data_IF_247951594901
#
_entry.id   IF_247951594901
#
_cell.length_a   1.000
_cell.length_b   1.000
_cell.length_c   1.000
_cell.angle_alpha   90.00
_cell.angle_beta   90.00
_cell.angle_gamma   90.00
#
_symmetry.space_group_name_H-M   'P 1'
#
loop_
_entity.id
_entity.type
_entity.pdbx_description
1 polymer ?
#
# COMPACT_ATOMS: atom_id res chain seq x y z
N UNK A 1 -38.39 -2.46 -9.99
CA UNK A 1 -37.89 -1.46 -10.06
C UNK A 1 -36.89 -0.96 -8.43
N UNK A 2 -35.68 -1.37 -8.29
CA UNK A 2 -34.85 -1.89 -7.10
C UNK A 2 -33.49 -1.95 -7.53
N UNK A 3 -32.95 -0.81 -8.06
CA UNK A 3 -31.72 -0.36 -8.24
C UNK A 3 -31.01 1.29 -7.61
N UNK A 4 -31.06 0.72 -6.27
CA UNK A 4 -30.31 2.49 -5.79
C UNK A 4 -29.42 1.84 -4.21
N UNK A 5 -29.49 0.65 -3.79
CA UNK A 5 -29.07 0.31 -2.93
C UNK A 5 -27.50 0.60 -2.41
N UNK A 6 -26.72 -0.16 -3.78
CA UNK A 6 -25.80 -0.45 -3.83
C UNK A 6 -24.55 0.77 -4.48
N UNK A 7 -24.85 1.48 -5.25
CA UNK A 7 -24.71 2.91 -5.45
C UNK A 7 -24.51 3.77 -3.89
N UNK A 8 -25.49 3.35 -3.09
CA UNK A 8 -25.73 4.71 -1.73
C UNK A 8 -24.36 4.29 -1.20
N UNK A 9 -24.39 2.81 -0.99
CA UNK A 9 -22.72 1.81 -0.22
C UNK A 9 -21.48 2.81 -0.54
N UNK A 10 -21.33 2.61 -1.70
CA UNK A 10 -20.22 2.76 -2.12
C UNK A 10 -19.88 4.64 -1.98
N UNK A 11 -20.98 5.30 -2.01
CA UNK A 11 -20.79 7.08 -2.08
C UNK A 11 -20.84 7.16 -0.76
N UNK A 12 -21.32 6.35 0.15
CA UNK A 12 -21.73 6.73 1.75
C UNK A 12 -20.14 5.79 2.25
N UNK A 13 -19.43 5.28 1.81
CA UNK A 13 -18.11 4.50 2.45
C UNK A 13 -17.15 5.56 1.65
N UNK A 14 -17.20 6.27 0.69
CA UNK A 14 -16.28 6.54 -0.38
C UNK A 14 -16.41 8.23 0.38
N UNK A 15 -17.83 8.93 0.90
CA UNK A 15 -17.70 10.08 1.81
C UNK A 15 -17.16 9.99 3.22
N UNK A 16 -17.39 8.80 4.11
CA UNK A 16 -17.06 8.60 5.15
C UNK A 16 -15.34 8.57 5.07
N UNK A 17 -14.47 7.53 4.17
CA UNK A 17 -13.11 7.82 4.31
C UNK A 17 -12.71 9.46 3.49
N UNK A 18 -13.34 9.86 2.72
CA UNK A 18 -12.77 11.17 2.71
C UNK A 18 -12.97 12.45 3.91
N UNK A 19 -14.36 11.84 4.76
CA UNK A 19 -14.63 12.50 6.52
C UNK A 19 -13.45 12.18 7.29
N UNK A 20 -12.84 10.62 7.28
CA UNK A 20 -11.81 10.11 8.26
C UNK A 20 -10.77 10.58 7.78
N UNK A 21 -9.94 11.12 6.50
CA UNK A 21 -9.07 11.36 5.70
C UNK A 21 -8.70 13.08 6.29
N UNK A 22 -10.20 13.92 5.86
CA UNK A 22 -10.35 15.21 5.79
C UNK A 22 -9.99 15.57 7.88
N UNK A 23 -10.95 14.28 8.61
CA UNK A 23 -10.65 14.59 9.85
C UNK A 23 -9.07 14.17 10.39
N UNK A 24 -8.95 13.73 9.83
CA UNK A 24 -7.27 12.75 10.48
C UNK A 24 -6.38 14.37 9.29
N UNK A 25 -6.49 14.63 8.96
CA UNK A 25 -5.49 16.08 7.83
C UNK A 25 -6.14 16.95 9.08
N UNK A 26 -7.42 17.33 9.76
CA UNK A 26 -7.49 18.28 10.49
C UNK A 26 -7.23 18.00 12.08
N UNK A 27 -7.04 16.83 12.32
CA UNK A 27 -6.37 16.76 13.79
C UNK A 27 -5.00 16.36 13.80
N UNK A 28 -4.51 16.03 12.57
CA UNK A 28 -3.24 16.40 12.06
C UNK A 28 -2.48 17.61 12.18
N UNK A 29 -3.03 18.68 11.22
CA UNK A 29 -3.15 20.08 10.81
C UNK A 29 -3.36 20.78 12.43
N UNK A 30 -4.20 20.69 13.63
CA UNK A 30 -4.57 20.98 14.39
C UNK A 30 -3.16 20.55 15.52
N UNK A 31 -3.01 19.34 15.94
CA UNK A 31 -2.15 18.63 16.44
C UNK A 31 -0.44 19.26 15.94
N UNK A 32 -0.52 19.97 14.54
CA UNK A 32 0.85 20.00 14.21
C UNK A 32 0.69 21.65 14.87
N UNK A 33 -0.32 22.77 14.70
CA UNK A 33 -0.65 23.94 15.18
C UNK A 33 -0.71 23.87 16.68
N UNK A 34 -0.81 23.08 17.42
CA UNK A 34 -0.56 22.91 19.40
C UNK A 34 0.75 22.64 19.36
N UNK A 35 1.01 21.71 18.54
CA UNK A 35 2.72 21.44 18.74
C UNK A 35 3.88 22.39 18.34
N UNK A 36 3.63 23.10 17.35
CA UNK A 36 4.12 24.43 16.97
C UNK A 36 3.69 25.52 17.95
N UNK A 37 2.86 25.44 18.89
CA UNK A 37 2.48 26.54 20.18
C UNK A 37 3.29 25.99 21.48
N UNK A 38 3.13 24.68 21.38
CA UNK A 38 3.56 23.97 22.61
C UNK A 38 5.56 24.13 22.20
N UNK A 39 5.95 23.17 21.63
CA UNK A 39 7.42 23.24 21.28
C UNK A 39 8.38 24.55 20.67
N UNK A 40 7.48 25.31 20.63
CA UNK A 40 7.87 26.66 19.80
C UNK A 40 7.60 27.97 20.89
N UNK A 41 7.77 27.85 22.15
CA UNK A 41 8.33 28.98 22.87
C UNK A 41 9.25 29.81 21.78
N UNK A 42 8.67 31.30 21.62
CA UNK A 42 9.58 31.74 21.06
C UNK A 42 10.69 32.20 21.51
N UNK A 43 11.94 31.25 21.55
CA UNK A 43 13.17 31.77 21.81
C UNK A 43 13.59 32.67 19.96
N UNK A 44 13.07 33.96 20.44
CA UNK A 44 13.53 34.82 19.26
C UNK A 44 15.17 34.93 19.86
N UNK A 45 15.81 34.21 19.39
CA UNK A 45 17.64 34.09 19.19
C UNK A 45 17.46 35.68 19.20
N UNK A 46 18.16 36.35 20.75
CA UNK A 46 18.51 37.85 20.81
C UNK A 46 18.70 37.97 19.79
N UNK A 47 18.26 39.27 18.53
CA UNK A 47 18.94 39.61 17.43
C UNK A 47 19.96 40.77 17.61
N UNK A 48 21.44 40.33 18.21
CA UNK A 48 21.69 41.78 18.62
C UNK A 48 21.60 42.98 18.10
N UNK A 49 21.67 44.13 18.63
CA UNK A 49 21.01 45.37 17.95
C UNK A 49 21.41 45.61 16.97
N UNK A 50 20.74 46.37 15.84
CA UNK A 50 21.44 46.13 14.12
C UNK A 50 22.88 47.15 14.17
N UNK A 51 23.78 46.22 14.56
CA UNK A 51 24.74 46.14 13.46
C UNK A 51 24.64 45.85 13.01
N UNK A 52 24.89 46.64 11.37
CA UNK A 52 24.48 46.47 9.66
C UNK A 52 25.62 45.16 9.84
N UNK A 53 24.58 44.20 9.87
CA UNK A 53 25.14 42.37 9.25
C UNK A 53 25.64 43.04 7.72
N UNK A 54 26.82 42.27 7.54
CA UNK A 54 27.70 42.84 6.74
C UNK A 54 27.02 41.82 5.35
N UNK A 55 27.01 42.17 4.24
CA UNK A 55 26.40 41.69 3.30
C UNK A 55 26.69 40.44 2.46
N UNK A 56 28.51 40.37 3.70
CA UNK A 56 29.56 39.90 2.73
C UNK A 56 30.29 39.49 3.98
N UNK A 57 30.48 38.62 4.01
CA UNK A 57 31.82 38.03 5.34
C UNK A 57 32.93 37.41 4.45
N UNK A 58 34.56 38.09 4.90
CA UNK A 58 35.60 37.47 4.38
C UNK A 58 35.55 35.66 4.92
N UNK A 59 35.90 34.91 4.02
CA UNK A 59 36.36 33.24 4.55
C UNK A 59 37.39 33.17 3.58
N UNK A 60 38.72 32.76 4.18
CA UNK A 60 39.57 32.45 3.92
C UNK A 60 39.74 33.42 2.56
N UNK A 61 40.20 34.68 3.08
CA UNK A 61 40.56 35.63 1.73
C UNK A 61 39.66 36.15 0.89
N UNK A 62 38.46 35.58 0.79
CA UNK A 62 37.23 35.80 -0.11
C UNK A 62 36.33 35.85 0.32
N UNK A 63 35.52 37.07 -0.28
CA UNK A 63 34.14 37.84 0.19
C UNK A 63 33.36 37.14 -0.53
N UNK A 64 32.36 36.48 0.58
CA UNK A 64 31.15 35.39 0.05
C UNK A 64 30.20 36.29 0.47
N UNK A 65 29.24 36.47 0.41
CA UNK A 65 27.94 36.32 0.33
C UNK A 65 26.82 35.85 1.67
N UNK A 66 26.72 36.51 2.70
CA UNK A 66 25.87 35.89 3.68
C UNK A 66 25.03 35.13 3.61
N UNK A 67 24.21 34.67 2.16
CA UNK A 67 22.88 33.69 1.53
C UNK A 67 23.76 32.53 1.57
N UNK A 68 25.16 32.65 1.03
CA UNK A 68 25.64 31.23 0.57
C UNK A 68 25.90 30.80 1.42
N UNK A 69 26.41 30.99 2.96
CA UNK A 69 27.07 30.59 4.26
C UNK A 69 26.47 28.82 4.41
N UNK A 70 26.98 28.13 4.67
CA UNK A 70 26.25 27.10 5.06
C UNK A 70 25.44 27.59 6.57
N UNK A 71 24.15 26.74 6.49
CA UNK A 71 23.22 27.24 7.96
C UNK A 71 24.27 26.04 8.55
N UNK A 72 23.98 26.64 10.01
CA UNK A 72 24.17 25.61 11.25
C UNK A 72 23.12 24.75 11.43
N UNK A 73 23.08 23.32 11.37
CA UNK A 73 22.69 22.08 11.53
C UNK A 73 21.97 21.83 12.56
N UNK A 74 20.78 21.70 13.07
CA UNK A 74 20.17 21.33 14.07
C UNK A 74 19.94 19.85 14.29
N UNK A 75 20.90 19.25 15.96
CA UNK A 75 20.39 18.07 16.01
C UNK A 75 19.45 17.36 15.96
N UNK A 76 18.29 18.05 16.38
CA UNK A 76 16.49 17.87 16.72
C UNK A 76 16.46 17.58 15.55
N UNK A 77 16.53 18.56 14.29
CA UNK A 77 16.06 18.28 12.86
C UNK A 77 16.90 16.68 12.20
N UNK A 78 18.02 16.41 12.49
CA UNK A 78 18.52 15.28 12.59
C UNK A 78 18.11 13.95 12.93
N UNK A 79 17.50 13.82 13.84
CA UNK A 79 16.79 13.18 14.85
C UNK A 79 15.90 12.59 14.09
N UNK A 80 14.70 13.68 13.67
CA UNK A 80 13.73 13.92 12.98
C UNK A 80 13.56 12.54 11.91
N UNK A 81 14.65 13.11 11.16
CA UNK A 81 14.44 12.62 10.00
C UNK A 81 14.70 11.62 9.99
N UNK A 82 15.96 10.80 10.60
CA UNK A 82 16.34 9.79 11.18
C UNK A 82 14.88 9.17 11.97
N UNK A 83 14.24 9.07 12.66
CA UNK A 83 12.91 8.39 13.02
C UNK A 83 12.29 8.43 11.87
N UNK A 84 11.50 9.30 10.97
CA UNK A 84 11.01 9.42 10.00
C UNK A 84 10.88 8.76 8.44
N UNK A 85 12.34 8.99 8.19
CA UNK A 85 13.40 8.55 6.66
C UNK A 85 14.54 7.63 7.21
N UNK A 86 14.86 7.62 8.35
CA UNK A 86 16.25 6.75 8.36
C UNK A 86 16.44 5.37 7.91
N UNK A 87 15.06 5.00 7.49
CA UNK A 87 15.84 3.24 7.00
C UNK A 87 16.13 3.73 5.20
N UNK A 88 15.28 4.96 4.41
CA UNK A 88 16.37 5.72 3.72
C UNK A 88 17.29 6.15 3.57
N UNK A 89 17.89 6.90 4.78
CA UNK A 89 19.05 7.21 5.02
C UNK A 89 18.93 9.12 4.59
N UNK A 90 17.63 9.67 5.26
CA UNK A 90 17.43 11.53 4.88
C UNK A 90 18.20 12.24 5.78
N UNK A 91 18.35 11.27 6.86
CA UNK A 91 19.23 12.29 8.04
C UNK A 91 20.74 12.37 7.48
N UNK A 92 21.74 11.33 6.42
CA UNK A 92 22.71 11.73 6.19
C UNK A 92 22.75 12.53 5.11
N UNK A 93 21.61 12.37 3.95
CA UNK A 93 21.78 13.65 3.13
C UNK A 93 21.88 15.22 4.02
N UNK A 94 21.23 15.34 5.30
CA UNK A 94 20.89 16.36 5.98
C UNK A 94 22.48 16.98 6.39
N UNK A 95 23.07 15.55 6.56
CA UNK A 95 24.38 16.17 7.41
C UNK A 95 25.82 15.96 6.72
N UNK A 96 24.88 16.57 4.99
CA UNK A 96 25.75 16.23 3.85
C UNK A 96 26.77 15.47 3.36
N UNK A 97 26.50 14.40 4.01
CA UNK A 97 27.09 12.73 3.47
C UNK A 97 26.30 11.79 2.50
N UNK A 98 26.68 12.14 1.61
CA UNK A 98 25.49 12.21 -0.31
C UNK A 98 26.23 10.68 -0.22
N UNK A 99 27.89 10.19 -0.23
CA UNK A 99 27.92 9.01 -0.57
C UNK A 99 27.60 8.14 0.19
N UNK A 100 27.32 8.22 2.01
CA UNK A 100 26.81 7.45 2.72
C UNK A 100 25.49 7.08 2.64
N UNK A 101 24.43 8.19 2.45
CA UNK A 101 22.68 8.39 2.24
C UNK A 101 22.79 7.52 1.06
N UNK A 102 23.67 7.57 -0.34
CA UNK A 102 23.16 6.98 -1.10
C UNK A 102 23.22 5.45 -0.93
N UNK A 103 24.49 5.24 -0.81
CA UNK A 103 24.44 3.66 -0.08
C UNK A 103 23.40 3.32 0.72
N UNK A 104 22.87 3.76 1.84
CA UNK A 104 21.48 3.35 2.58
C UNK A 104 20.94 3.23 1.95
N UNK A 105 19.99 4.43 0.92
CA UNK A 105 18.84 4.36 0.04
C UNK A 105 18.94 3.36 -0.43
N UNK A 106 19.86 2.38 -1.41
CA UNK A 106 20.22 1.41 -2.02
C UNK A 106 20.38 -0.04 -1.43
N UNK A 107 21.32 -0.13 -0.05
CA UNK A 107 20.88 -1.20 0.76
C UNK A 107 19.60 -1.25 1.75
N UNK A 108 18.38 -0.20 1.89
CA UNK A 108 17.99 -0.19 2.50
C UNK A 108 18.76 0.12 4.76
N UNK A 109 19.56 0.57 4.24
CA UNK A 109 20.32 1.30 5.90
C UNK A 109 20.78 -0.08 6.08
N UNK A 110 21.49 -1.11 5.63
CA UNK A 110 21.88 -2.15 6.15
C UNK A 110 20.75 -3.27 6.69
N UNK A 111 19.62 -3.83 6.20
CA UNK A 111 18.40 -3.90 6.90
C UNK A 111 18.18 -3.89 8.57
N UNK A 112 18.44 -2.50 8.49
CA UNK A 112 18.42 -1.63 10.03
C UNK A 112 19.66 -1.63 10.89
N UNK A 113 20.84 -2.29 10.74
CA UNK A 113 21.63 -1.96 11.31
C UNK A 113 22.19 -0.60 11.52
N UNK A 114 22.04 -0.29 9.94
CA UNK A 114 22.59 1.04 10.11
C UNK A 114 22.27 2.31 10.54
N UNK A 115 20.70 2.44 10.79
CA UNK A 115 19.57 2.96 11.70
C UNK A 115 20.22 3.15 12.62
N UNK A 116 20.38 1.44 13.45
CA UNK A 116 20.40 1.58 14.97
C UNK A 116 22.17 2.90 15.23
N UNK A 117 23.21 2.80 13.96
CA UNK A 117 24.46 3.17 14.46
C UNK A 117 24.15 4.39 14.32
N UNK A 118 23.27 5.12 13.22
CA UNK A 118 22.95 6.38 13.24
C UNK A 118 22.69 7.31 14.10
N UNK A 119 21.97 6.36 15.15
CA UNK A 119 21.37 7.18 16.61
C UNK A 119 22.37 7.35 17.56
N UNK A 120 23.58 6.61 17.37
CA UNK A 120 24.50 7.34 18.02
C UNK A 120 25.65 8.18 17.01
N UNK A 121 26.00 8.25 16.21
CA UNK A 121 26.65 9.09 14.94
C UNK A 121 25.81 10.15 14.82
N UNK A 122 24.99 10.57 14.68
CA UNK A 122 24.11 11.91 14.71
C UNK A 122 24.96 13.17 15.52
N UNK A 123 25.07 12.80 16.97
CA UNK A 123 25.70 14.18 17.41
C UNK A 123 27.41 13.94 16.89
N UNK A 124 27.54 13.40 16.44
CA UNK A 124 29.20 13.50 16.11
C UNK A 124 29.03 13.81 14.43
N UNK A 125 28.07 14.14 13.79
CA UNK A 125 27.82 14.42 12.44
C UNK A 125 27.64 16.00 12.35
N UNK A 126 26.38 16.34 13.26
CA UNK A 126 26.05 17.54 13.48
C UNK A 126 27.54 18.74 14.24
N UNK A 127 27.77 17.95 14.93
CA UNK A 127 29.05 18.69 15.59
C UNK A 127 30.39 18.33 14.48
N UNK A 128 30.47 17.85 14.04
CA UNK A 128 31.89 18.03 12.26
C UNK A 128 31.34 18.93 12.00
N UNK A 129 30.00 19.20 11.61
CA UNK A 129 29.68 20.16 10.02
C UNK A 129 29.62 21.59 10.64
N UNK A 130 29.35 21.57 12.22
CA UNK A 130 29.16 22.75 12.99
C UNK A 130 30.15 23.30 13.19
N UNK A 131 30.98 22.78 13.43
CA UNK A 131 33.13 23.31 13.99
C UNK A 131 33.21 23.93 12.33
N UNK A 132 32.95 23.32 11.27
CA UNK A 132 33.56 23.54 10.11
C UNK A 132 32.35 25.30 9.19
N UNK A 133 31.87 25.86 9.93
CA UNK A 133 30.89 26.83 10.36
C UNK A 133 30.70 28.02 11.29
N UNK A 134 31.64 29.45 10.85
CA UNK A 134 31.81 29.96 12.28
C UNK A 134 30.14 30.42 12.78
N UNK A 135 30.15 30.44 13.79
CA UNK A 135 28.99 30.51 14.81
C UNK A 135 28.54 31.84 15.07
N UNK A 136 29.40 33.06 14.71
CA UNK A 136 28.86 34.21 14.79
C UNK A 136 28.52 34.32 13.40
N UNK A 137 28.25 34.54 12.30
CA UNK A 137 27.73 34.39 11.06
C UNK A 137 26.64 33.41 10.58
N UNK A 138 26.65 32.13 11.32
CA UNK A 138 25.50 31.29 10.45
C UNK A 138 24.36 31.81 11.40
N UNK A 139 23.67 31.45 10.19
CA UNK A 139 22.05 31.88 10.46
C UNK A 139 21.59 30.20 11.24
N UNK A 140 21.25 29.76 11.95
CA UNK A 140 20.48 28.51 12.76
C UNK A 140 19.50 27.44 11.94
N UNK A 141 19.45 26.55 11.37
CA UNK A 141 18.45 26.23 10.48
C UNK A 141 17.46 25.76 11.84
N UNK A 142 16.14 26.02 10.83
CA UNK A 142 14.81 26.05 11.80
C UNK A 142 14.10 24.81 10.87
N UNK A 143 14.37 24.11 10.18
CA UNK A 143 13.43 23.08 9.07
C UNK A 143 13.43 22.20 10.02
N UNK A 144 13.81 22.08 11.31
CA UNK A 144 12.29 21.13 12.02
C UNK A 144 11.35 21.23 12.21
N UNK A 145 10.61 22.28 12.17
CA UNK A 145 9.40 22.99 12.36
C UNK A 145 8.66 22.87 11.20
N UNK A 146 9.22 22.80 9.70
CA UNK A 146 8.78 22.90 8.60
C UNK A 146 8.22 21.25 8.52
N UNK A 147 9.24 20.32 8.68
CA UNK A 147 9.14 18.98 8.75
C UNK A 147 8.39 18.51 9.22
N UNK A 148 8.69 18.90 10.79
CA UNK A 148 7.76 17.84 11.77
C UNK A 148 6.00 18.42 11.19
N UNK A 149 5.63 19.30 10.48
CA UNK A 149 4.18 19.57 10.06
C UNK A 149 3.75 19.15 8.54
N UNK A 150 4.90 19.01 7.79
CA UNK A 150 4.25 18.89 6.54
C UNK A 150 4.48 17.27 6.41
N UNK A 151 5.92 16.87 7.03
CA UNK A 151 5.77 15.22 6.84
C UNK A 151 5.15 14.36 7.20
N UNK A 152 4.46 14.42 8.65
CA UNK A 152 3.18 13.22 9.05
C UNK A 152 2.11 13.60 7.75
N UNK A 153 1.67 15.07 7.30
CA UNK A 153 0.62 15.12 6.60
C UNK A 153 1.02 14.39 5.24
N UNK A 154 2.38 14.71 4.64
CA UNK A 154 2.53 13.96 3.36
C UNK A 154 2.71 12.33 3.63
N UNK A 155 3.19 11.90 4.46
CA UNK A 155 3.32 10.90 5.08
C UNK A 155 1.59 10.19 4.81
N UNK A 156 0.87 10.91 5.19
CA UNK A 156 -0.82 9.88 5.30
C UNK A 156 -1.37 10.25 4.52
N UNK A 157 -1.29 11.19 3.73
CA UNK A 157 -1.05 11.42 2.04
C UNK A 157 -1.17 10.26 1.37
N UNK A 158 0.35 9.83 1.48
CA UNK A 158 0.99 9.02 0.95
C UNK A 158 0.12 7.09 1.27
N UNK A 159 0.21 7.20 2.38
CA UNK A 159 -0.34 5.76 2.94
C UNK A 159 -2.18 5.71 3.01
N UNK A 160 -2.59 6.55 2.77
CA UNK A 160 -4.08 6.72 2.43
C UNK A 160 -4.43 6.34 0.90
N UNK A 161 -3.59 6.68 -0.27
CA UNK A 161 -3.29 6.78 -1.20
C UNK A 161 -3.03 5.12 -1.67
N UNK A 162 -2.28 4.86 -1.20
CA UNK A 162 -1.67 3.51 -0.99
C UNK A 162 -2.57 2.61 -0.45
N UNK A 163 -3.34 2.53 0.51
CA UNK A 163 -4.51 1.74 0.71
C UNK A 163 -5.56 1.75 0.25
N UNK A 164 -5.74 3.24 -0.34
CA UNK A 164 -7.09 2.93 -1.43
C UNK A 164 -6.84 1.97 -2.97
N UNK A 165 -5.57 2.39 -3.47
CA UNK A 165 -5.05 1.55 -4.10
C UNK A 165 -5.03 0.09 -4.17
N UNK A 166 -4.49 -0.51 -2.58
CA UNK A 166 -4.23 -1.82 -2.33
C UNK A 166 -5.85 -2.48 -2.25
N UNK A 167 -6.50 -1.71 -2.24
CA UNK A 167 -7.96 -1.95 -1.41
C UNK A 167 -9.14 -2.03 -2.60
N UNK A 168 -8.86 -1.11 -3.31
CA UNK A 168 -9.63 -0.43 -4.05
C UNK A 168 -9.62 -0.86 -5.59
N UNK A 169 -8.22 -0.64 -5.93
CA UNK A 169 -7.38 -1.49 -7.60
C UNK A 169 -8.53 -2.50 -7.90
N UNK A 170 -8.29 -3.76 -7.27
CA UNK A 170 -8.45 -4.78 -7.35
C UNK A 170 -9.73 -4.85 -8.16
N UNK A 171 -11.26 -4.06 -7.48
CA UNK A 171 -12.81 -4.34 -7.22
C UNK A 171 -13.07 -2.86 -8.68
N UNK A 172 -12.28 -1.70 -8.33
CA UNK A 172 -12.00 -1.33 -9.84
C UNK A 172 -11.79 -1.83 -11.07
N UNK A 173 -10.93 -2.46 -11.13
CA UNK A 173 -10.35 -3.79 -12.07
C UNK A 173 -11.49 -4.42 -12.75
N UNK A 174 -12.36 -5.04 -11.34
CA UNK A 174 -13.39 -6.22 -11.83
C UNK A 174 -14.74 -5.12 -12.58
N UNK A 175 -15.09 -3.92 -12.16
CA UNK A 175 -16.00 -3.16 -12.33
C UNK A 175 -15.85 -2.47 -13.47
N UNK A 176 -14.95 -2.04 -14.16
CA UNK A 176 -14.41 -1.79 -15.61
C UNK A 176 -14.66 -2.95 -16.31
N UNK A 177 -14.96 -3.99 -16.41
CA UNK A 177 -14.92 -5.66 -17.25
C UNK A 177 -13.37 -5.50 -17.63
N UNK A 178 -12.61 -5.10 -17.02
CA UNK A 178 -10.81 -5.01 -17.79
C UNK A 178 -10.36 -6.43 -17.58
N UNK A 179 -10.90 -6.85 -15.79
CA UNK A 179 -10.22 -8.37 -15.93
C UNK A 179 -11.31 -9.08 -14.93
N UNK A 180 -12.01 -10.11 -15.41
CA UNK A 180 -13.15 -10.87 -14.69
C UNK A 180 -12.39 -12.13 -14.10
N UNK A 181 -11.86 -11.36 -12.54
CA UNK A 181 -11.35 -11.73 -11.62
C UNK A 181 -12.28 -13.15 -10.91
N UNK A 182 -12.78 -13.22 -10.60
CA UNK A 182 -14.16 -13.95 -10.44
C UNK A 182 -13.57 -15.43 -11.24
N UNK A 183 -14.11 -15.49 -11.99
CA UNK A 183 -13.52 -16.60 -13.09
C UNK A 183 -12.24 -17.18 -12.70
N UNK A 184 -11.24 -16.20 -12.79
CA UNK A 184 -9.79 -16.69 -12.66
C UNK A 184 -9.94 -17.52 -10.96
N UNK A 185 -10.20 -16.57 -10.11
CA UNK A 185 -10.82 -17.18 -9.10
C UNK A 185 -11.67 -18.41 -8.70
N UNK A 186 -12.34 -18.74 -9.09
CA UNK A 186 -12.98 -19.54 -9.49
C UNK A 186 -12.44 -20.99 -10.05
N UNK A 187 -11.39 -20.51 -11.29
CA UNK A 187 -10.78 -21.83 -12.02
C UNK A 187 -12.39 -22.31 -12.78
N UNK A 188 -13.20 -21.72 -13.21
CA UNK A 188 -14.32 -21.79 -13.96
C UNK A 188 -13.31 -21.11 -15.80
N UNK A 189 -14.82 -21.82 -16.90
CA UNK A 189 -14.34 -21.38 -18.01
C UNK A 189 -14.69 -19.93 -18.32
N UNK A 190 -15.56 -19.13 -17.57
CA UNK A 190 -16.17 -18.02 -17.70
C UNK A 190 -16.53 -17.59 -16.22
N UNK A 191 -17.54 -16.34 -16.28
CA UNK A 191 -17.94 -15.83 -14.63
C UNK A 191 -18.92 -16.33 -14.08
N UNK A 192 -18.48 -17.45 -13.22
CA UNK A 192 -19.52 -18.27 -12.46
C UNK A 192 -21.32 -17.70 -12.45
N UNK A 193 -21.30 -16.43 -12.23
CA UNK A 193 -23.03 -15.98 -12.22
C UNK A 193 -23.54 -16.04 -13.52
N UNK A 194 -22.49 -15.66 -14.05
CA UNK A 194 -23.16 -15.94 -15.77
C UNK A 194 -23.32 -17.37 -16.14
N UNK A 195 -22.50 -18.28 -15.87
CA UNK A 195 -22.17 -19.84 -15.90
C UNK A 195 -23.78 -20.43 -15.20
N UNK A 196 -24.29 -19.78 -13.63
CA UNK A 196 -25.33 -20.35 -13.45
C UNK A 196 -26.56 -19.48 -13.53
N UNK A 197 -26.70 -18.70 -14.09
CA UNK A 197 -27.67 -17.76 -14.71
C UNK A 197 -28.27 -16.89 -13.32
N UNK A 198 -27.24 -16.53 -12.34
CA UNK A 198 -28.06 -16.38 -11.20
C UNK A 198 -27.53 -14.77 -10.92
N UNK A 199 -28.14 -13.65 -10.45
CA UNK A 199 -27.58 -12.45 -9.59
C UNK A 199 -26.69 -12.59 -8.86
N UNK A 200 -25.99 -11.90 -8.72
CA UNK A 200 -24.70 -11.91 -7.19
C UNK A 200 -25.32 -12.20 -5.81
N UNK A 201 -26.46 -10.95 -5.87
CA UNK A 201 -27.61 -11.58 -4.43
C UNK A 201 -28.10 -12.13 -4.16
N UNK A 202 -28.14 -13.27 -4.92
CA UNK A 202 -29.13 -14.52 -5.01
C UNK A 202 -28.66 -14.94 -3.71
N UNK A 203 -29.93 -15.50 -2.97
CA UNK A 203 -29.59 -16.20 -1.83
C UNK A 203 -29.45 -17.55 -1.75
N UNK A 204 -28.58 -18.19 -1.14
CA UNK A 204 -27.74 -19.67 -1.28
C UNK A 204 -28.71 -20.71 -1.72
N UNK A 205 -29.79 -21.08 -0.85
CA UNK A 205 -31.12 -22.00 -1.28
C UNK A 205 -31.20 -21.85 -2.88
N UNK A 206 -31.29 -20.58 -3.24
CA UNK A 206 -31.79 -20.53 -5.15
C UNK A 206 -30.49 -21.08 -5.70
N UNK A 207 -29.34 -20.37 -5.35
CA UNK A 207 -28.14 -21.12 -6.22
C UNK A 207 -27.74 -22.32 -5.79
N UNK A 208 -28.19 -22.97 -5.12
CA UNK A 208 -28.37 -24.25 -5.00
C UNK A 208 -29.28 -24.96 -5.77
N UNK A 209 -30.68 -24.77 -6.22
CA UNK A 209 -31.62 -25.03 -6.75
C UNK A 209 -31.27 -24.71 -8.21
N UNK A 210 -30.86 -23.55 -8.92
CA UNK A 210 -30.11 -23.61 -9.85
C UNK A 210 -28.88 -24.06 -10.47
N UNK A 211 -27.87 -24.68 -9.58
CA UNK A 211 -27.40 -25.49 -9.79
C UNK A 211 -27.65 -26.92 -10.21
N UNK A 212 -28.63 -27.30 -9.05
CA UNK A 212 -29.30 -28.83 -9.50
C UNK A 212 -29.89 -28.77 -10.27
N UNK A 213 -30.45 -27.67 -11.27
CA UNK A 213 -31.50 -27.56 -12.46
C UNK A 213 -30.93 -27.84 -13.80
N UNK A 214 -29.62 -26.63 -13.89
CA UNK A 214 -28.57 -26.95 -15.01
C UNK A 214 -27.88 -27.88 -14.98
N UNK A 215 -27.34 -28.89 -13.24
CA UNK A 215 -26.79 -30.08 -13.57
C UNK A 215 -27.67 -31.59 -13.76
N UNK A 216 -29.06 -31.65 -13.73
CA UNK A 216 -30.15 -32.13 -14.40
C UNK A 216 -29.88 -31.67 -15.75
N UNK A 217 -29.59 -30.92 -16.53
CA UNK A 217 -30.11 -30.30 -18.21
C UNK A 217 -28.54 -31.29 -18.66
N UNK A 218 -27.85 -30.98 -18.34
CA UNK A 218 -26.68 -31.27 -18.48
C UNK A 218 -26.50 -32.78 -18.80
N UNK A 219 -26.98 -33.22 -17.65
CA UNK A 219 -27.53 -35.12 -17.51
C UNK A 219 -28.18 -35.70 -18.60
N UNK A 220 -29.06 -35.06 -18.81
CA UNK A 220 -29.58 -35.04 -19.79
C UNK A 220 -29.94 -35.00 -20.94
N UNK A 221 -28.90 -33.98 -21.46
CA UNK A 221 -28.17 -33.86 -22.83
C UNK A 221 -27.12 -35.13 -23.31
N UNK A 222 -27.24 -34.91 -24.60
CA UNK A 222 -26.64 -36.54 -25.39
C UNK A 222 -25.60 -36.30 -25.59
N UNK A 223 -24.73 -35.00 -25.19
CA UNK A 223 -23.72 -34.87 -25.02
C UNK A 223 -22.56 -36.00 -23.62
N UNK A 224 -23.96 -36.34 -22.82
CA UNK A 224 -23.65 -36.72 -21.52
C UNK A 224 -23.73 -38.34 -21.34
N UNK A 225 -24.95 -38.60 -22.02
CA UNK A 225 -25.31 -39.86 -22.45
C UNK A 225 -24.10 -40.82 -22.75
N UNK A 226 -23.31 -40.57 -23.80
CA UNK A 226 -22.32 -41.00 -24.34
C UNK A 226 -20.77 -41.01 -23.24
N UNK A 227 -21.10 -40.67 -22.13
CA UNK A 227 -19.99 -40.52 -21.10
C UNK A 227 -18.46 -40.26 -21.70
N UNK A 228 -18.88 -38.68 -22.32
CA UNK A 228 -17.76 -38.09 -23.22
C UNK A 228 -17.11 -37.61 -21.92
N UNK A 229 -15.42 -37.13 -22.03
CA UNK A 229 -14.95 -36.28 -21.41
C UNK A 229 -15.64 -34.27 -21.34
N UNK A 230 -16.09 -34.32 -22.25
CA UNK A 230 -16.45 -32.96 -22.74
C UNK A 230 -17.87 -32.79 -21.37
N UNK A 231 -18.65 -34.01 -21.22
CA UNK A 231 -19.57 -33.97 -20.55
C UNK A 231 -18.95 -34.13 -19.01
N UNK A 232 -18.15 -34.88 -18.81
CA UNK A 232 -17.02 -34.58 -17.24
C UNK A 232 -16.65 -32.97 -17.14
N UNK A 233 -15.86 -32.52 -17.96
CA UNK A 233 -15.45 -30.85 -18.08
C UNK A 233 -16.70 -30.28 -17.42
N UNK A 234 -17.50 -29.95 -18.67
CA UNK A 234 -19.00 -28.88 -18.02
C UNK A 234 -19.86 -29.57 -16.92
N UNK A 235 -19.52 -30.96 -16.23
CA UNK A 235 -19.98 -30.92 -14.86
C UNK A 235 -19.43 -29.97 -13.68
N UNK A 236 -18.15 -30.38 -13.92
CA UNK A 236 -16.86 -29.45 -12.83
C UNK A 236 -17.02 -28.24 -12.78
N UNK A 237 -17.11 -27.94 -14.31
CA UNK A 237 -17.61 -26.00 -14.62
C UNK A 237 -18.38 -25.68 -13.43
N UNK A 238 -19.55 -26.52 -13.40
CA UNK A 238 -20.69 -25.99 -13.12
C UNK A 238 -20.55 -26.18 -11.33
N UNK A 239 -19.96 -27.48 -11.03
CA UNK A 239 -19.74 -27.70 -9.74
C UNK A 239 -18.51 -26.38 -9.04
N UNK A 240 -17.50 -26.39 -10.04
CA UNK A 240 -16.35 -24.76 -9.78
C UNK A 240 -17.47 -23.62 -9.61
N UNK A 241 -18.55 -23.05 -10.56
CA UNK A 241 -19.18 -22.22 -10.40
C UNK A 241 -19.79 -21.88 -8.80
N UNK A 242 -20.69 -23.21 -8.54
CA UNK A 242 -21.17 -23.44 -7.75
C UNK A 242 -20.91 -23.34 -6.21
N UNK A 243 -19.56 -23.76 -5.98
CA UNK A 243 -19.00 -24.00 -4.60
C UNK A 243 -18.14 -22.74 -4.31
N UNK A 244 -17.71 -21.81 -5.82
CA UNK A 244 -17.61 -20.57 -5.44
C UNK A 244 -18.70 -19.29 -5.19
N UNK A 245 -19.78 -19.38 -5.36
CA UNK A 245 -21.05 -18.38 -4.99
C UNK A 245 -21.35 -19.37 -3.71
N UNK A 246 -21.50 -20.19 -3.57
CA UNK A 246 -21.82 -20.80 -1.96
C UNK A 246 -20.77 -20.37 -1.02
N UNK A 247 -19.56 -21.06 -1.48
CA UNK A 247 -18.11 -21.64 -0.02
C UNK A 247 -17.35 -20.14 -0.34
N UNK A 248 -17.22 -19.22 -1.43
CA UNK A 248 -16.72 -18.14 -1.61
C UNK A 248 -15.06 -18.83 -1.91
N UNK A 249 -14.43 -17.88 -2.01
CA UNK A 249 -12.64 -18.46 -2.09
C UNK A 249 -12.17 -19.80 -1.46
N UNK A 250 -11.96 -20.69 -2.77
CA UNK A 250 -10.86 -21.86 -1.92
C UNK A 250 -9.92 -21.23 -1.29
N UNK A 251 -9.90 -21.69 0.23
CA UNK A 251 -8.92 -21.19 1.29
C UNK A 251 -7.64 -21.73 0.29
N UNK A 252 -6.59 -21.12 0.38
CA UNK A 252 -5.19 -21.53 -0.83
C UNK A 252 -4.95 -22.71 -0.81
N UNK A 253 -4.85 -23.48 -2.16
CA UNK A 253 -4.22 -25.00 -2.11
C UNK A 253 -2.77 -25.11 -1.18
N UNK A 254 -3.74 -25.72 0.41
CA UNK A 254 -2.90 -26.46 1.10
C UNK A 254 -2.98 -27.86 0.42
N UNK A 255 -1.30 -28.06 1.16
CA UNK A 255 -1.03 -29.85 0.49
C UNK A 255 -2.50 -30.46 1.08
N UNK A 256 -2.67 -31.51 0.27
CA UNK A 256 -3.62 -32.51 0.66
C UNK A 256 -3.86 -32.98 1.78
N UNK A 257 -2.81 -33.14 2.83
CA UNK A 257 -2.10 -33.82 3.94
C UNK A 257 -2.23 -33.11 5.39
N UNK A 258 -2.55 -31.12 4.84
CA UNK A 258 -2.67 -30.56 5.69
C UNK A 258 -4.15 -30.12 5.81
N UNK A 259 -4.97 -30.57 4.67
CA UNK A 259 -6.76 -30.48 4.62
C UNK A 259 -6.95 -31.74 5.17
N UNK A 260 -6.45 -32.74 5.49
CA UNK A 260 -6.67 -33.84 6.15
C UNK A 260 -6.33 -33.98 8.01
N UNK A 261 -5.15 -33.04 8.25
CA UNK A 261 -5.19 -32.80 8.84
C UNK A 261 -5.94 -31.78 9.88
N UNK A 262 -6.23 -30.62 9.47
CA UNK A 262 -7.48 -29.56 9.76
C UNK A 262 -8.71 -30.05 10.00
N UNK A 263 -9.14 -31.08 9.08
CA UNK A 263 -10.59 -31.55 8.97
C UNK A 263 -10.48 -32.44 10.33
N UNK A 264 -9.49 -33.08 10.73
CA UNK A 264 -9.43 -33.93 11.79
C UNK A 264 -9.26 -32.86 13.37
N UNK A 265 -8.73 -31.81 13.15
CA UNK A 265 -8.70 -31.05 14.15
C UNK A 265 -10.25 -29.69 14.22
N UNK A 266 -10.63 -29.44 13.02
CA UNK A 266 -12.12 -28.96 12.54
C UNK A 266 -13.60 -29.72 13.41
N UNK A 267 -13.14 -31.07 13.36
CA UNK A 267 -14.24 -31.67 13.94
C UNK A 267 -14.27 -31.71 15.94
N UNK A 268 -12.76 -31.01 16.41
CA UNK A 268 -12.62 -30.72 17.40
C UNK A 268 -12.56 -29.18 17.85
N UNK A 269 -12.74 -27.86 16.85
CA UNK A 269 -12.55 -26.95 17.23
C UNK A 269 -13.62 -25.91 16.34
N UNK A 270 -15.06 -26.00 16.95
CA UNK A 270 -15.99 -26.07 16.43
C UNK A 270 -16.81 -24.96 16.99
N UNK A 271 -16.29 -23.40 17.35
CA UNK A 271 -16.62 -21.76 17.89
C UNK A 271 -15.77 -20.75 17.34
N UNK A 272 -15.14 -20.90 16.88
CA UNK A 272 -14.18 -19.61 16.35
C UNK A 272 -14.49 -19.15 15.06
N UNK A 273 -15.53 -18.16 14.82
CA UNK A 273 -15.78 -17.66 13.54
C UNK A 273 -14.54 -16.80 13.90
N UNK A 274 -13.38 -16.86 12.84
CA UNK A 274 -12.41 -15.66 12.67
C UNK A 274 -12.73 -15.07 10.76
N UNK A 275 -13.55 -13.47 11.60
CA UNK A 275 -13.59 -12.49 10.40
C UNK A 275 -12.86 -12.60 9.27
N UNK A 276 -11.52 -12.40 10.27
CA UNK A 276 -10.36 -11.37 9.76
C UNK A 276 -9.06 -12.39 8.42
N UNK A 277 -9.46 -13.42 9.05
CA UNK A 277 -8.85 -14.62 8.36
C UNK A 277 -9.41 -14.91 6.94
N UNK A 278 -11.29 -15.04 6.94
CA UNK A 278 -11.68 -15.33 5.84
C UNK A 278 -11.40 -13.82 4.49
N UNK A 279 -11.53 -12.89 5.01
CA UNK A 279 -10.85 -11.58 4.71
C UNK A 279 -10.01 -11.33 4.07
N UNK A 280 -9.06 -11.33 4.73
CA UNK A 280 -7.40 -11.46 4.32
C UNK A 280 -7.50 -12.39 2.99
N UNK A 281 -7.50 -13.68 3.01
CA UNK A 281 -7.55 -14.85 2.09
C UNK A 281 -8.40 -14.72 0.77
N UNK A 282 -9.30 -13.62 0.66
CA UNK A 282 -10.64 -13.16 -0.16
C UNK A 282 -9.59 -11.72 -1.01
N UNK A 283 -8.75 -11.18 -0.37
CA UNK A 283 -8.11 -9.94 -0.82
C UNK A 283 -6.76 -10.56 -1.55
N UNK A 284 -5.78 -11.66 -0.81
CA UNK A 284 -5.08 -12.31 -1.70
C UNK A 284 -5.53 -13.32 -2.86
N UNK A 285 -6.42 -14.01 -2.83
CA UNK A 285 -6.56 -14.31 -3.75
C UNK A 285 -7.14 -13.30 -5.44
N UNK A 286 -7.96 -12.12 -4.63
CA UNK A 286 -8.07 -11.50 -5.95
C UNK A 286 -6.22 -10.68 -6.38
N UNK A 287 -5.20 -10.28 -5.38
CA UNK A 287 -4.15 -10.21 -5.98
C UNK A 287 -3.12 -11.08 -6.42
N UNK A 288 -3.33 -12.03 -6.40
CA UNK A 288 -3.06 -13.23 -6.77
C UNK A 288 -3.53 -13.22 -8.78
N UNK A 289 -4.78 -13.43 -8.38
CA UNK A 289 -5.47 -13.34 -9.93
C UNK A 289 -4.99 -12.35 -10.69
N UNK A 290 -5.18 -11.18 -10.47
CA UNK A 290 -4.31 -9.83 -11.33
C UNK A 290 -3.41 -10.07 -11.47
N UNK A 291 -2.45 -10.52 -10.33
CA UNK A 291 -1.01 -10.84 -10.71
C UNK A 291 -0.91 -11.90 -11.86
N UNK A 292 -1.21 -12.53 -12.04
CA UNK A 292 -0.98 -13.85 -12.94
C UNK A 292 -2.05 -12.63 -14.79
N UNK A 293 -3.28 -12.62 -14.30
CA UNK A 293 -3.66 -11.76 -15.42
C UNK A 293 -2.17 -10.62 -15.76
N UNK A 294 -1.74 -9.95 -15.30
CA UNK A 294 -0.72 -8.60 -15.41
C UNK A 294 0.49 -9.25 -16.11
N UNK A 295 1.11 -10.72 -15.45
CA UNK A 295 2.06 -11.52 -15.93
C UNK A 295 1.83 -12.33 -17.08
N UNK A 296 0.32 -12.79 -17.51
CA UNK A 296 0.49 -13.14 -19.00
C UNK A 296 0.30 -12.26 -20.03
N UNK A 297 -0.24 -11.67 -19.93
CA UNK A 297 -0.45 -10.18 -20.46
C UNK A 297 0.88 -9.11 -21.14
N UNK A 298 1.95 -9.50 -19.87
CA UNK A 298 3.18 -8.68 -20.13
C UNK A 298 3.87 -10.04 -21.02
N UNK A 299 4.08 -11.13 -20.80
CA UNK A 299 4.37 -12.45 -21.46
C UNK A 299 3.71 -12.28 -22.78
N UNK A 300 2.56 -12.37 -23.18
CA UNK A 300 2.00 -11.94 -24.30
C UNK A 300 2.75 -10.52 -25.57
N UNK A 301 2.36 -9.43 -24.58
CA UNK A 301 3.13 -8.28 -25.15
C UNK A 301 4.90 -8.68 -25.43
N UNK A 302 5.90 -9.12 -25.16
CA UNK A 302 7.13 -9.72 -25.06
C UNK A 302 7.09 -10.31 -26.26
N UNK A 303 6.14 -11.37 -27.00
CA UNK A 303 5.98 -11.98 -27.71
C UNK A 303 5.81 -11.44 -28.77
N UNK A 304 4.48 -10.60 -28.77
CA UNK A 304 4.24 -9.67 -30.29
C UNK A 304 4.98 -8.62 -30.64
N UNK A 305 6.03 -8.14 -29.18
CA UNK A 305 6.89 -6.95 -29.90
C UNK A 305 8.61 -7.87 -30.23
N UNK A 306 8.28 -9.13 -29.91
CA UNK A 306 9.61 -10.10 -30.69
C UNK A 306 9.36 -10.58 -32.08
N UNK A 307 7.79 -10.95 -32.23
CA UNK A 307 7.62 -11.22 -33.60
C UNK A 307 7.68 -9.85 -34.37
N UNK A 308 7.37 -9.00 -33.94
CA UNK A 308 7.37 -7.36 -35.09
C UNK A 308 8.57 -7.09 -34.88
N UNK A 309 9.14 -7.30 -34.52
CA UNK A 309 11.44 -6.69 -34.53
C UNK A 309 12.07 -7.90 -35.83
N UNK A 310 11.67 -9.55 -35.62
CA UNK A 310 11.90 -10.05 -36.68
C UNK A 310 10.95 -10.71 -37.57
N UNK A 311 9.65 -9.94 -38.03
CA UNK A 311 9.36 -10.03 -39.38
C UNK A 311 10.20 -8.55 -40.28
#
# INVERSE_FOLDING_TARGET
MAITTTEGNELQVLGLAVVAIWGVYQTLRWCCSCCCRCCCGKREVPVPPPVAQPDSVQVDGRKVSVEHLIQTKDPRTAYFLWLTLGLVGAHLFYTDRLLHGVLAACSGNFLGVGWCLDFLLIPTYVGAINRQVPAEVARPDNSCRRLCCRLPLICGVIITVFLLLVFRLPSFLHGTGLVDLEQRIAGTAGNPYVILEVERDTPPEDVRKAYSSQLRDVEASKDCQASNKACKAKKQNLKKAADFILNGVPRSAEPQKEKKARRKSRERERSDDDPWGDWSDHLKAEWDALGDEIKEGSAQFAKNVEKDYFS
#
